data_IF_281504040272
#
_entry.id   IF_281504040272
#
_cell.length_a   1.000
_cell.length_b   1.000
_cell.length_c   1.000
_cell.angle_alpha   90.00
_cell.angle_beta   90.00
_cell.angle_gamma   90.00
#
_symmetry.space_group_name_H-M   'P 1'
#
loop_
_entity.id
_entity.type
_entity.pdbx_description
1 polymer ?
#
# COMPACT_ATOMS: atom_id res chain seq x y z
N UNK A 1 -9.47 -32.78 36.55
CA UNK A 1 -8.45 -33.12 36.10
C UNK A 1 -8.04 -32.36 34.77
N UNK A 2 -7.32 -31.29 35.27
CA UNK A 2 -6.93 -29.91 34.66
C UNK A 2 -4.78 -30.19 34.38
N UNK A 3 -4.14 -29.85 34.12
CA UNK A 3 -4.75 -28.67 32.73
C UNK A 3 -3.67 -29.32 31.24
N UNK A 4 -4.77 -28.34 29.82
CA UNK A 4 -3.32 -28.54 28.69
C UNK A 4 -2.96 -27.12 28.87
N UNK A 5 -1.35 -27.09 28.45
CA UNK A 5 -0.72 -25.93 28.98
C UNK A 5 0.75 -26.38 28.22
N UNK A 6 1.05 -25.88 26.49
CA UNK A 6 2.16 -25.81 26.33
C UNK A 6 2.83 -24.45 26.53
N UNK A 7 4.10 -23.98 26.81
CA UNK A 7 5.03 -23.00 26.88
C UNK A 7 5.84 -23.10 26.14
N UNK A 8 6.48 -21.93 25.30
CA UNK A 8 7.54 -21.74 24.61
C UNK A 8 8.90 -21.92 25.26
N UNK A 9 9.88 -22.55 24.98
CA UNK A 9 11.05 -22.19 25.10
C UNK A 9 11.89 -23.25 23.75
N UNK A 10 12.72 -23.15 22.78
CA UNK A 10 13.26 -23.89 22.26
C UNK A 10 13.96 -23.25 21.07
N UNK A 11 14.07 -22.26 20.96
CA UNK A 11 15.23 -21.20 19.64
C UNK A 11 16.33 -20.19 20.28
N UNK A 12 16.30 -20.43 21.85
CA UNK A 12 17.39 -19.15 22.18
C UNK A 12 18.44 -20.16 22.82
N UNK A 13 18.83 -21.61 22.27
CA UNK A 13 19.77 -22.13 23.38
C UNK A 13 21.02 -22.59 22.67
N UNK A 14 20.99 -22.60 20.94
CA UNK A 14 21.77 -22.80 20.44
C UNK A 14 22.93 -22.22 20.09
N UNK A 15 22.45 -20.53 19.82
CA UNK A 15 24.04 -19.89 19.29
C UNK A 15 24.61 -19.09 20.34
N UNK A 16 23.92 -19.30 22.11
CA UNK A 16 24.75 -19.00 23.16
C UNK A 16 25.87 -19.87 23.77
N UNK A 17 26.30 -21.66 22.96
CA UNK A 17 27.10 -22.09 23.35
C UNK A 17 28.60 -22.53 23.13
N UNK A 18 28.54 -21.53 21.58
CA UNK A 18 29.70 -21.70 21.24
C UNK A 18 30.83 -20.65 21.46
N UNK A 19 30.81 -19.46 22.37
CA UNK A 19 31.17 -18.49 22.65
C UNK A 19 32.15 -18.26 24.28
N UNK A 20 31.84 -20.01 24.83
CA UNK A 20 32.67 -20.17 26.17
C UNK A 20 33.30 -21.15 26.38
N UNK A 21 34.43 -21.40 25.71
CA UNK A 21 35.69 -21.88 26.08
C UNK A 21 37.00 -22.12 25.09
N UNK A 22 38.17 -21.38 25.54
CA UNK A 22 39.22 -22.06 25.29
C UNK A 22 40.18 -20.38 24.95
N UNK A 23 41.15 -20.23 26.01
CA UNK A 23 41.92 -19.17 26.32
C UNK A 23 43.39 -19.83 25.69
N UNK A 24 43.63 -18.75 24.63
CA UNK A 24 44.78 -18.95 24.08
C UNK A 24 44.74 -17.18 23.33
N UNK A 25 46.20 -16.23 23.82
CA UNK A 25 46.64 -15.86 24.65
C UNK A 25 47.42 -14.88 24.46
N UNK A 26 48.00 -13.87 25.32
CA UNK A 26 48.66 -12.56 25.42
C UNK A 26 49.70 -12.61 24.47
N UNK A 27 49.86 -12.31 22.87
CA UNK A 27 50.39 -11.42 21.94
C UNK A 27 49.43 -10.74 20.95
N UNK A 28 48.33 -10.36 21.01
CA UNK A 28 47.91 -9.61 20.08
C UNK A 28 47.24 -8.26 20.30
N UNK A 29 47.78 -7.72 21.24
CA UNK A 29 47.20 -6.31 22.11
C UNK A 29 48.02 -4.93 21.11
N UNK A 30 48.16 -5.06 20.17
CA UNK A 30 48.51 -4.14 19.31
C UNK A 30 48.16 -4.12 17.91
N UNK A 31 47.21 -4.92 17.52
CA UNK A 31 46.57 -5.09 16.09
C UNK A 31 45.05 -4.60 15.71
N UNK A 32 44.32 -5.01 17.31
CA UNK A 32 42.87 -5.28 17.10
C UNK A 32 42.42 -3.49 17.30
N UNK A 33 43.31 -2.55 16.90
CA UNK A 33 41.99 -1.43 17.55
C UNK A 33 41.86 -1.13 15.85
N UNK A 34 42.23 -0.95 15.22
CA UNK A 34 42.27 0.12 13.38
C UNK A 34 40.97 -0.98 12.75
N UNK A 35 41.61 -2.53 13.10
CA UNK A 35 40.30 -2.92 12.12
C UNK A 35 39.08 -3.28 13.03
N UNK A 36 38.90 -3.49 14.37
CA UNK A 36 37.42 -3.53 15.13
C UNK A 36 36.86 -1.60 15.27
N UNK A 37 37.61 -0.59 15.21
CA UNK A 37 37.30 0.38 14.45
C UNK A 37 36.83 0.57 13.38
N UNK A 38 37.44 0.25 12.48
CA UNK A 38 37.63 -0.11 10.87
C UNK A 38 35.68 -0.54 10.44
N UNK A 39 35.97 -2.04 11.26
CA UNK A 39 34.47 -2.47 11.61
C UNK A 39 33.19 -1.72 12.05
N UNK A 40 33.20 -1.52 13.49
CA UNK A 40 32.38 -0.54 13.70
C UNK A 40 32.19 0.83 13.28
N UNK A 41 32.82 1.19 12.24
CA UNK A 41 32.70 2.08 11.20
C UNK A 41 32.08 1.75 9.70
N UNK A 42 32.25 1.06 9.75
CA UNK A 42 32.10 0.20 8.27
C UNK A 42 30.37 0.19 8.25
N UNK A 43 29.42 -0.15 9.15
CA UNK A 43 28.22 -0.31 9.01
C UNK A 43 27.39 1.21 9.75
N UNK A 44 28.02 1.92 10.18
CA UNK A 44 27.72 2.81 10.63
C UNK A 44 26.80 3.54 9.80
N UNK A 45 26.76 3.78 8.59
CA UNK A 45 26.22 4.06 7.60
C UNK A 45 25.05 3.27 7.25
N UNK A 46 24.96 2.02 7.58
CA UNK A 46 24.42 1.31 7.39
C UNK A 46 23.06 1.67 8.42
N UNK A 47 23.23 1.72 9.74
CA UNK A 47 22.89 2.27 10.64
C UNK A 47 22.29 3.32 10.71
N UNK A 48 23.09 4.23 10.27
CA UNK A 48 22.50 5.66 9.75
C UNK A 48 21.14 6.11 9.28
N UNK A 49 21.61 5.40 8.14
CA UNK A 49 20.25 5.35 6.90
C UNK A 49 19.40 4.58 7.26
N UNK A 50 19.48 3.17 7.60
CA UNK A 50 18.40 2.42 8.77
C UNK A 50 17.11 2.91 9.61
N UNK A 51 17.76 3.82 10.40
CA UNK A 51 17.36 4.47 11.20
C UNK A 51 16.41 5.50 10.38
N UNK A 52 16.95 6.37 9.32
CA UNK A 52 16.23 7.20 8.69
C UNK A 52 14.59 6.60 7.76
N UNK A 53 15.38 5.10 7.49
CA UNK A 53 14.38 4.75 6.49
C UNK A 53 13.34 3.95 7.48
N UNK A 54 13.68 3.89 9.00
CA UNK A 54 12.61 3.49 9.93
C UNK A 54 11.74 5.18 10.45
N UNK A 55 12.42 6.13 10.57
CA UNK A 55 11.30 7.32 10.17
C UNK A 55 10.84 7.36 9.56
N UNK A 56 11.05 7.60 8.44
CA UNK A 56 10.17 8.02 7.09
C UNK A 56 8.99 6.54 6.88
N UNK A 57 9.34 5.56 7.20
CA UNK A 57 8.15 4.41 7.49
C UNK A 57 7.04 4.72 8.19
N UNK A 58 7.35 5.58 9.42
CA UNK A 58 6.52 5.90 10.82
C UNK A 58 5.69 6.94 10.24
N UNK A 59 6.24 7.79 9.51
CA UNK A 59 5.72 9.11 9.10
C UNK A 59 4.95 9.31 7.67
N UNK A 60 5.52 7.96 6.57
CA UNK A 60 4.73 7.51 5.63
C UNK A 60 3.33 6.91 6.27
N UNK A 61 3.30 5.81 7.49
CA UNK A 61 2.16 4.97 7.99
C UNK A 61 0.94 5.87 8.61
N UNK A 62 1.38 7.15 9.00
CA UNK A 62 0.83 8.09 9.70
C UNK A 62 -0.07 9.03 8.95
N UNK A 63 0.21 9.03 7.70
CA UNK A 63 -0.06 10.04 6.91
C UNK A 63 -1.17 8.55 6.01
N UNK A 64 -0.84 6.92 6.02
CA UNK A 64 -2.08 6.80 5.28
C UNK A 64 -3.16 6.20 5.90
N UNK A 65 -3.27 6.21 7.66
CA UNK A 65 -4.94 6.33 7.81
C UNK A 65 -5.72 7.84 7.98
N UNK A 66 -4.99 9.23 7.67
CA UNK A 66 -5.53 9.68 7.30
C UNK A 66 -6.22 10.02 6.03
N UNK A 67 -5.20 9.45 5.03
CA UNK A 67 -6.10 9.18 3.77
C UNK A 67 -7.09 8.09 3.13
N UNK A 68 -6.42 7.04 3.94
CA UNK A 68 -7.63 5.94 3.82
C UNK A 68 -9.10 6.41 4.44
N UNK A 69 -9.18 7.78 5.44
CA UNK A 69 -10.05 7.74 6.35
C UNK A 69 -11.02 8.97 5.24
N UNK A 70 -10.10 9.51 4.51
CA UNK A 70 -10.39 10.91 3.80
C UNK A 70 -11.34 10.19 2.49
N UNK A 71 -10.53 8.51 2.07
CA UNK A 71 -11.35 7.96 1.10
C UNK A 71 -12.95 7.84 1.34
N UNK A 72 -12.85 7.09 2.93
CA UNK A 72 -13.76 6.58 3.27
C UNK A 72 -15.01 7.41 3.27
N UNK A 73 -14.92 8.83 3.59
CA UNK A 73 -15.48 10.00 3.89
C UNK A 73 -16.45 10.47 2.56
N UNK A 74 -15.25 10.55 1.04
CA UNK A 74 -15.67 10.53 -0.11
C UNK A 74 -16.71 9.98 -0.61
N UNK A 75 -16.46 7.94 -0.08
CA UNK A 75 -17.49 7.40 -0.48
C UNK A 75 -18.98 7.58 0.18
N UNK A 76 -18.54 7.54 1.60
CA UNK A 76 -19.98 8.01 2.17
C UNK A 76 -20.81 8.73 1.55
N UNK A 77 -20.26 9.89 1.19
CA UNK A 77 -20.80 11.35 0.22
C UNK A 77 -20.98 11.14 -0.93
N UNK A 78 -20.56 10.03 -1.32
CA UNK A 78 -21.01 10.02 -2.98
C UNK A 78 -21.96 8.54 -3.16
N UNK A 79 -22.22 7.75 -2.29
CA UNK A 79 -22.73 6.63 -2.09
C UNK A 79 -24.49 7.25 -1.82
N UNK A 80 -24.61 8.44 -1.62
CA UNK A 80 -26.22 9.14 -1.04
C UNK A 80 -27.04 9.54 -2.59
N UNK A 81 -26.06 9.64 -3.53
CA UNK A 81 -26.12 9.61 -5.08
C UNK A 81 -26.82 8.49 -6.20
N UNK A 82 -27.14 8.04 -6.78
CA UNK A 82 -27.13 6.99 -7.78
C UNK A 82 -26.05 7.62 -8.70
N UNK A 83 -25.62 6.15 -8.79
CA UNK A 83 -24.32 5.83 -10.06
C UNK A 83 -25.07 4.79 -11.17
N UNK A 84 -25.98 5.61 -11.73
CA UNK A 84 -26.14 5.18 -13.29
C UNK A 84 -25.45 4.44 -13.82
N UNK A 85 -25.76 3.02 -14.65
CA UNK A 85 -24.67 2.85 -14.96
C UNK A 85 -25.97 2.08 -16.42
N UNK A 86 -25.44 2.22 -17.75
CA UNK A 86 -27.06 1.62 -18.80
C UNK A 86 -26.77 0.35 -18.85
N UNK A 87 -27.47 -0.44 -19.15
CA UNK A 87 -27.68 -2.20 -19.45
C UNK A 87 -27.73 -2.84 -20.69
N UNK A 88 -28.81 -1.97 -21.40
CA UNK A 88 -29.02 -2.10 -22.60
C UNK A 88 -30.63 -1.19 -22.94
N UNK A 89 -30.51 -1.27 -24.28
CA UNK A 89 -31.74 -0.28 -24.74
C UNK A 89 -32.47 -0.87 -25.08
N UNK A 90 -34.20 -0.51 -24.76
CA UNK A 90 -34.96 -1.20 -25.35
C UNK A 90 -36.26 -0.06 -25.99
N UNK A 91 -36.89 -1.17 -26.64
CA UNK A 91 -37.82 -0.03 -27.82
C UNK A 91 -39.14 -0.41 -26.75
N UNK A 92 -39.89 0.42 -26.56
CA UNK A 92 -41.00 0.69 -26.04
C UNK A 92 -42.71 0.67 -27.09
N UNK A 93 -43.05 -0.44 -27.32
CA UNK A 93 -43.65 -0.31 -28.41
C UNK A 93 -45.18 0.89 -28.53
N UNK A 94 -46.33 0.95 -27.42
CA UNK A 94 -47.17 1.72 -27.19
C UNK A 94 -47.03 3.19 -27.43
N UNK A 95 -45.59 3.68 -27.23
CA UNK A 95 -45.51 5.05 -27.24
C UNK A 95 -44.34 5.28 -28.36
N UNK A 96 -44.13 4.20 -29.44
CA UNK A 96 -43.09 4.07 -30.18
C UNK A 96 -41.56 4.84 -30.18
N UNK A 97 -41.32 4.74 -28.89
CA UNK A 97 -40.26 5.12 -28.40
C UNK A 97 -39.14 4.20 -27.71
N UNK A 98 -37.57 4.74 -27.62
CA UNK A 98 -36.34 4.20 -27.15
C UNK A 98 -36.33 4.46 -25.73
N UNK A 99 -35.75 3.52 -25.25
CA UNK A 99 -35.53 3.73 -23.61
C UNK A 99 -34.11 2.96 -23.40
N UNK A 100 -33.40 3.90 -22.43
CA UNK A 100 -32.12 2.99 -21.76
C UNK A 100 -32.54 2.71 -20.92
N UNK A 101 -32.42 1.29 -20.19
CA UNK A 101 -32.59 0.70 -18.95
C UNK A 101 -31.05 1.06 -18.43
N UNK A 102 -31.14 1.70 -16.83
CA UNK A 102 -29.88 1.83 -16.58
C UNK A 102 -30.68 1.44 -14.69
N UNK A 103 -29.04 0.74 -14.44
CA UNK A 103 -28.87 0.78 -13.27
C UNK A 103 -28.47 1.17 -12.14
N UNK A 104 -28.88 1.58 -10.57
CA UNK A 104 -27.95 2.01 -9.62
C UNK A 104 -26.53 0.71 -9.31
N UNK A 105 -25.47 1.46 -9.36
CA UNK A 105 -24.05 0.90 -8.97
C UNK A 105 -24.89 0.26 -7.35
N UNK A 106 -24.95 1.10 -6.55
CA UNK A 106 -25.09 0.91 -5.15
C UNK A 106 -25.86 0.23 -4.80
N UNK A 107 -26.97 -0.74 -5.06
CA UNK A 107 -28.21 -1.04 -4.69
C UNK A 107 -27.77 -2.58 -6.08
N UNK A 108 -27.11 -3.06 -6.27
CA UNK A 108 -26.62 -3.91 -6.66
C UNK A 108 -26.73 -5.46 -6.20
N UNK A 109 -27.01 -5.18 -4.40
CA UNK A 109 -27.59 -6.32 -4.00
C UNK A 109 -28.92 -6.52 -3.83
N UNK A 110 -29.32 -5.74 -4.28
CA UNK A 110 -30.85 -6.06 -4.36
C UNK A 110 -31.56 -6.88 -5.04
N UNK A 111 -32.47 -7.85 -5.04
CA UNK A 111 -33.37 -8.73 -6.24
C UNK A 111 -34.54 -8.72 -6.10
N UNK A 112 -35.28 -8.01 -7.32
CA UNK A 112 -34.56 -7.58 -8.28
C UNK A 112 -33.99 -6.57 -8.83
N UNK A 113 -32.73 -6.23 -9.12
CA UNK A 113 -32.62 -4.58 -9.17
C UNK A 113 -33.29 -4.07 -9.93
N UNK A 114 -32.96 -2.59 -8.79
CA UNK A 114 -33.55 -0.90 -9.12
C UNK A 114 -33.23 -0.96 -10.46
N UNK A 115 -33.98 -0.55 -11.83
CA UNK A 115 -33.42 -0.46 -13.01
C UNK A 115 -34.88 0.95 -13.01
N UNK A 116 -33.59 1.81 -13.63
CA UNK A 116 -34.83 3.19 -14.64
C UNK A 116 -34.74 3.15 -16.02
N UNK A 117 -35.99 3.99 -16.55
CA UNK A 117 -35.88 3.97 -17.93
C UNK A 117 -35.47 5.37 -18.09
N UNK A 118 -34.79 5.80 -18.60
CA UNK A 118 -34.19 6.62 -19.32
C UNK A 118 -34.91 7.01 -20.55
N UNK A 119 -35.39 7.82 -21.28
CA UNK A 119 -36.11 8.44 -22.55
C UNK A 119 -34.78 8.77 -23.55
N UNK A 120 -34.52 8.05 -24.81
CA UNK A 120 -33.80 8.29 -25.55
C UNK A 120 -34.98 9.17 -27.09
N UNK A 121 -33.97 9.84 -27.43
CA UNK A 121 -34.24 10.72 -28.76
C UNK A 121 -34.13 10.28 -30.11
N UNK A 122 -33.63 8.20 -30.10
CA UNK A 122 -33.16 7.73 -31.52
C UNK A 122 -34.74 7.50 -31.80
N UNK A 123 -34.34 7.70 -33.03
CA UNK A 123 -35.78 6.24 -34.10
C UNK A 123 -35.41 5.76 -34.41
N UNK A 124 -34.28 4.91 -34.26
CA UNK A 124 -33.79 3.25 -34.76
C UNK A 124 -32.60 2.75 -33.75
N UNK A 125 -32.97 1.72 -33.75
CA UNK A 125 -32.25 1.36 -33.05
C UNK A 125 -30.75 1.13 -32.67
N UNK A 126 -30.02 1.89 -33.61
CA UNK A 126 -28.56 1.95 -33.81
C UNK A 126 -28.25 3.13 -34.01
N UNK A 127 -29.21 4.48 -33.84
CA UNK A 127 -29.14 5.63 -33.14
C UNK A 127 -29.68 5.63 -31.21
N UNK A 128 -30.05 4.74 -31.06
CA UNK A 128 -30.51 4.40 -29.59
C UNK A 128 -29.49 4.00 -28.80
N UNK A 129 -28.27 3.10 -29.40
CA UNK A 129 -27.51 2.21 -28.95
C UNK A 129 -26.04 3.46 -28.95
N UNK A 130 -26.08 4.04 -29.70
CA UNK A 130 -25.03 5.40 -29.56
C UNK A 130 -25.59 6.27 -28.38
N UNK A 131 -27.08 6.70 -28.15
CA UNK A 131 -27.54 7.59 -27.62
C UNK A 131 -27.21 7.39 -25.83
N UNK A 132 -27.21 5.71 -25.70
CA UNK A 132 -26.87 4.92 -24.65
C UNK A 132 -25.55 4.92 -24.25
N UNK A 133 -24.44 4.55 -25.14
CA UNK A 133 -23.08 4.89 -25.17
C UNK A 133 -23.00 6.39 -24.24
N UNK A 134 -23.86 7.36 -25.10
CA UNK A 134 -23.25 8.44 -24.46
C UNK A 134 -23.95 9.05 -23.28
N UNK A 135 -24.92 8.46 -22.90
CA UNK A 135 -25.62 8.96 -21.57
C UNK A 135 -25.16 7.96 -20.51
N UNK A 136 -24.24 6.59 -20.97
CA UNK A 136 -23.64 5.95 -19.85
C UNK A 136 -22.20 7.07 -19.65
N UNK A 137 -21.43 7.37 -20.91
CA UNK A 137 -20.59 8.17 -20.52
C UNK A 137 -20.94 9.57 -19.73
N UNK A 138 -22.00 10.23 -20.11
CA UNK A 138 -22.55 11.32 -19.03
C UNK A 138 -22.71 10.97 -17.76
N UNK A 139 -23.07 9.76 -16.99
CA UNK A 139 -23.61 8.74 -16.06
C UNK A 139 -22.27 8.95 -15.41
N UNK A 140 -20.95 8.59 -15.67
CA UNK A 140 -20.07 8.73 -15.20
C UNK A 140 -19.13 9.94 -15.35
N UNK A 141 -19.12 11.14 -16.08
CA UNK A 141 -18.62 12.11 -15.79
C UNK A 141 -18.85 12.86 -14.72
N UNK A 142 -20.67 12.59 -14.53
CA UNK A 142 -21.46 13.55 -13.71
C UNK A 142 -21.06 12.87 -12.52
N UNK A 143 -20.41 11.43 -12.06
CA UNK A 143 -20.35 10.45 -11.06
C UNK A 143 -19.07 11.33 -10.50
N UNK A 144 -18.10 11.74 -11.36
CA UNK A 144 -16.79 11.68 -11.34
C UNK A 144 -16.50 13.49 -10.73
N UNK A 145 -17.29 14.09 -11.93
CA UNK A 145 -17.57 15.62 -11.05
C UNK A 145 -17.91 15.26 -9.60
N UNK A 146 -19.18 14.53 -8.98
CA UNK A 146 -19.51 14.56 -7.50
C UNK A 146 -18.20 14.10 -6.82
N UNK A 147 -17.44 13.09 -7.76
CA UNK A 147 -16.75 12.07 -6.53
C UNK A 147 -15.43 13.92 -6.42
N UNK A 148 -15.02 14.47 -6.71
CA UNK A 148 -14.19 15.78 -7.31
C UNK A 148 -14.31 16.64 -5.99
N UNK A 149 -15.67 16.94 -6.49
CA UNK A 149 -16.51 18.14 -5.57
C UNK A 149 -16.18 17.54 -3.63
N UNK A 150 -16.81 15.93 -3.75
CA UNK A 150 -16.74 15.81 -2.15
C UNK A 150 -15.29 15.33 -1.72
N UNK A 151 -14.67 14.83 -2.57
CA UNK A 151 -12.95 14.88 -2.61
C UNK A 151 -12.16 16.22 -1.98
N UNK A 152 -12.42 17.18 -2.59
CA UNK A 152 -11.89 18.49 -2.13
C UNK A 152 -12.28 18.97 -0.86
N UNK A 153 -13.59 18.77 -0.69
CA UNK A 153 -13.91 19.18 0.64
C UNK A 153 -13.50 18.33 1.42
N UNK A 154 -13.20 17.27 1.62
CA UNK A 154 -12.49 16.45 2.86
C UNK A 154 -10.91 16.43 2.40
N UNK A 155 -10.69 16.91 1.27
CA UNK A 155 -9.06 17.49 1.57
C UNK A 155 -8.12 16.27 1.04
N UNK A 156 -9.22 15.42 -0.13
CA UNK A 156 -8.18 14.09 0.04
C UNK A 156 -6.87 14.29 -0.80
N UNK A 157 -6.85 15.35 -1.44
CA UNK A 157 -5.89 15.56 -2.79
C UNK A 157 -4.93 15.69 -2.04
N UNK A 158 -5.22 16.87 -0.98
CA UNK A 158 -3.60 17.25 -0.05
C UNK A 158 -2.92 16.43 0.40
N UNK A 159 -3.54 15.12 1.40
CA UNK A 159 -3.43 13.83 1.76
C UNK A 159 -3.18 12.97 0.91
N UNK A 160 -3.23 12.90 0.22
CA UNK A 160 -2.72 11.87 -1.11
C UNK A 160 -1.35 12.57 -1.26
N UNK A 161 -1.44 13.46 -1.75
CA UNK A 161 -0.33 14.50 -2.20
C UNK A 161 1.20 14.36 -1.29
N UNK A 162 0.92 14.71 -0.25
CA UNK A 162 1.58 14.08 1.25
C UNK A 162 1.99 13.13 1.35
N UNK A 163 1.06 12.00 1.32
CA UNK A 163 1.77 10.95 1.16
C UNK A 163 2.25 10.01 0.33
N UNK A 164 1.82 10.72 -0.79
CA UNK A 164 3.09 10.53 -1.93
C UNK A 164 4.21 11.03 -2.14
N UNK A 165 4.22 12.40 -1.52
CA UNK A 165 5.34 13.02 -1.19
C UNK A 165 6.31 12.00 0.25
N UNK A 166 6.08 11.92 0.88
CA UNK A 166 6.68 10.66 1.97
C UNK A 166 7.33 9.72 1.38
N UNK A 167 6.31 8.98 0.58
CA UNK A 167 6.75 7.10 -0.19
C UNK A 167 8.15 7.98 -1.07
N UNK A 168 7.83 8.80 -2.14
CA UNK A 168 9.30 9.36 -2.67
C UNK A 168 10.59 9.59 -2.06
N UNK A 169 10.52 9.92 -0.90
CA UNK A 169 11.51 10.48 -0.11
C UNK A 169 11.91 8.90 0.31
N UNK A 170 10.58 8.33 1.07
CA UNK A 170 11.05 6.24 1.78
C UNK A 170 11.99 5.60 0.36
N UNK A 171 11.23 5.41 -0.62
CA UNK A 171 12.00 5.01 -1.69
C UNK A 171 13.16 5.34 -2.06
N UNK A 172 13.49 6.51 -2.15
CA UNK A 172 15.02 7.22 -1.82
C UNK A 172 15.57 6.75 -1.16
N UNK A 173 15.56 6.84 0.54
CA UNK A 173 16.15 6.05 1.23
C UNK A 173 16.35 4.90 1.16
N UNK A 174 15.41 4.00 0.83
CA UNK A 174 15.55 1.73 0.70
C UNK A 174 16.24 1.79 -0.37
N UNK A 175 16.23 2.52 -1.26
CA UNK A 175 17.50 2.56 -2.67
C UNK A 175 18.77 2.74 -1.50
N UNK A 176 19.12 3.92 -1.09
CA UNK A 176 20.47 4.33 -0.60
C UNK A 176 20.96 3.23 0.71
N UNK A 177 19.91 2.38 1.04
CA UNK A 177 20.25 1.52 2.17
C UNK A 177 20.46 0.08 1.27
N UNK A 178 19.86 -0.11 0.83
CA UNK A 178 20.14 -1.12 -0.65
C UNK A 178 21.66 -0.85 -1.46
N UNK A 179 21.76 -0.19 -1.34
CA UNK A 179 23.10 0.08 -2.08
C UNK A 179 24.31 0.25 -1.05
N UNK A 180 23.74 -0.09 -0.02
CA UNK A 180 25.04 0.48 1.33
C UNK A 180 24.93 -1.31 1.78
N UNK A 181 26.52 -1.61 1.90
CA UNK A 181 26.95 -3.29 2.14
C UNK A 181 26.66 -3.01 3.47
N UNK A 182 26.02 -4.11 4.35
CA UNK A 182 25.99 -4.76 5.65
C UNK A 182 27.48 -5.50 5.77
N UNK A 183 28.53 -5.62 6.86
CA UNK A 183 29.28 -6.48 6.85
C UNK A 183 29.60 -6.69 8.45
N UNK A 184 28.42 -6.54 9.08
CA UNK A 184 28.18 -6.90 10.85
C UNK A 184 26.96 -7.43 10.41
N UNK A 185 26.63 -8.50 11.43
CA UNK A 185 25.72 -8.92 12.47
C UNK A 185 24.54 -7.52 12.81
N UNK A 186 25.51 -6.40 12.91
CA UNK A 186 24.13 -4.83 13.31
C UNK A 186 23.64 -4.68 12.05
N UNK A 187 24.45 -4.71 11.22
CA UNK A 187 24.08 -4.00 9.58
C UNK A 187 23.47 -4.85 8.83
N UNK A 188 23.20 -5.86 9.26
CA UNK A 188 22.23 -7.30 8.68
C UNK A 188 21.13 -6.64 9.23
N UNK A 189 21.07 -6.95 10.57
CA UNK A 189 20.32 -6.73 11.80
C UNK A 189 18.90 -5.53 11.20
N UNK A 190 19.80 -4.28 11.18
CA UNK A 190 19.45 -2.86 10.64
C UNK A 190 18.83 -3.28 9.08
N UNK A 191 18.72 -4.11 8.08
CA UNK A 191 18.05 -3.91 6.91
C UNK A 191 17.11 -4.93 7.43
N UNK A 192 17.06 -6.11 7.62
CA UNK A 192 16.05 -6.91 7.90
C UNK A 192 15.12 -5.72 9.04
N UNK A 193 15.49 -5.01 10.25
CA UNK A 193 14.46 -4.15 11.16
C UNK A 193 13.80 -3.54 9.86
N UNK A 194 14.23 -2.78 9.10
CA UNK A 194 13.65 -1.98 8.21
C UNK A 194 12.49 -2.82 7.01
N UNK A 195 12.67 -4.10 6.49
CA UNK A 195 12.06 -4.59 5.58
C UNK A 195 10.87 -4.60 7.02
N UNK A 196 11.08 -5.73 8.12
CA UNK A 196 9.66 -5.78 8.56
C UNK A 196 9.14 -5.04 9.16
N UNK A 197 9.43 -3.68 9.35
CA UNK A 197 8.74 -2.45 9.70
C UNK A 197 7.97 -1.75 8.57
N UNK A 198 9.04 -1.62 7.30
CA UNK A 198 7.58 -1.52 6.27
C UNK A 198 6.70 -2.73 5.73
N UNK A 199 6.72 -3.88 6.10
CA UNK A 199 6.10 -4.93 5.92
C UNK A 199 4.53 -4.76 7.10
N UNK A 200 5.28 -3.99 8.29
CA UNK A 200 3.93 -4.47 8.89
C UNK A 200 3.63 -2.75 8.66
N UNK A 201 4.07 -1.83 8.66
CA UNK A 201 3.28 -0.68 8.24
C UNK A 201 2.52 -0.70 7.11
N UNK A 202 2.60 -1.44 6.19
CA UNK A 202 2.01 -0.98 4.90
C UNK A 202 1.60 -2.71 4.91
N UNK A 203 0.66 -3.78 5.80
CA UNK A 203 0.79 -5.14 5.57
C UNK A 203 -0.68 -5.23 4.38
N UNK A 204 -1.92 -3.91 4.76
CA UNK A 204 -2.77 -3.62 4.09
C UNK A 204 -3.27 -3.44 2.51
N UNK A 205 -1.62 -2.67 2.64
CA UNK A 205 -1.41 -2.32 1.05
C UNK A 205 -0.21 -2.44 0.22
N UNK A 206 -0.22 -3.85 0.32
CA UNK A 206 1.29 -4.21 -0.04
C UNK A 206 1.83 -4.48 -1.42
N UNK A 207 0.82 -3.75 -2.42
CA UNK A 207 1.02 -3.43 -3.78
C UNK A 207 1.33 -2.17 -3.78
N UNK A 208 1.59 -1.13 -2.74
CA UNK A 208 1.67 0.01 -2.86
C UNK A 208 3.34 0.29 -2.87
N UNK A 209 3.93 -0.92 -1.97
CA UNK A 209 5.57 -1.43 -1.58
C UNK A 209 6.35 -1.96 -2.49
N UNK A 210 6.54 -1.90 -4.19
CA UNK A 210 7.59 -2.41 -4.79
C UNK A 210 8.57 -2.78 -5.05
N UNK A 211 9.56 -1.99 -3.82
CA UNK A 211 10.59 -1.68 -3.41
C UNK A 211 11.72 -2.84 -2.42
N UNK A 212 10.58 -3.24 -1.86
CA UNK A 212 11.12 -4.28 -0.74
C UNK A 212 12.00 -5.43 -1.28
N UNK A 213 11.67 -5.55 -2.84
CA UNK A 213 12.54 -6.89 -3.49
C UNK A 213 13.73 -6.36 -3.18
N UNK A 214 14.11 -4.74 -3.92
CA UNK A 214 15.58 -4.52 -4.24
C UNK A 214 16.37 -4.62 -2.71
N UNK A 215 15.45 -4.15 -1.62
CA UNK A 215 16.68 -4.41 -0.38
C UNK A 215 16.45 -5.70 0.23
N UNK A 216 15.68 -7.08 -0.15
CA UNK A 216 15.91 -7.89 0.32
C UNK A 216 16.79 -9.03 -0.24
N UNK A 217 16.70 -8.67 -1.83
CA UNK A 217 17.99 -8.60 -2.76
C UNK A 217 19.40 -8.68 -2.14
N UNK A 218 19.23 -7.26 -1.89
CA UNK A 218 20.60 -6.49 -1.37
C UNK A 218 21.45 -7.46 0.28
N UNK A 219 20.00 -7.56 0.90
CA UNK A 219 20.14 -8.28 2.30
C UNK A 219 20.74 -9.76 2.02
N UNK A 220 20.25 -10.25 1.16
CA UNK A 220 20.80 -11.59 0.92
C UNK A 220 22.13 -11.74 0.02
N UNK A 221 22.46 -10.71 -0.50
CA UNK A 221 23.59 -10.64 -1.18
C UNK A 221 25.10 -10.35 -0.20
N UNK A 222 24.56 -9.84 0.54
CA UNK A 222 25.73 -9.38 1.85
C UNK A 222 25.42 -10.37 2.42
N UNK A 223 24.74 -11.65 2.64
CA UNK A 223 24.75 -12.47 3.57
C UNK A 223 25.68 -14.03 2.70
N UNK A 224 25.42 -13.64 1.03
CA UNK A 224 26.27 -14.63 0.29
C UNK A 224 28.00 -15.10 0.43
#
# INVERSE_FOLDING_TARGET
GLPFALPLPLLQNHCIRLLTRGAIGGAALTLTSGAALASVSEDAEVIRRGNECLGHIADTARLAKPKKEAYRKVWAGVKRKPRWQVMHVCFNQPDNSWYAKARDFWKMTNNPPVCHMFPLSAQTEATAEREAVELDGKFNRDFDALFDVVSKRVGREKLYDAWCAELNKLDGKLRSLAKTPAVTPKGFRMKAAVILAAERAFEEDAEEFWRLEDLRDSLMADLA
#
